data_IF_753971907160
#
_entry.id   IF_753971907160
#
_cell.length_a   1.000
_cell.length_b   1.000
_cell.length_c   1.000
_cell.angle_alpha   90.00
_cell.angle_beta   90.00
_cell.angle_gamma   90.00
#
_symmetry.space_group_name_H-M   'P 1'
#
loop_
_entity.id
_entity.type
_entity.pdbx_description
1 polymer ?
#
# COMPACT_ATOMS: atom_id res chain seq x y z
N UNK A 1 -6.53 5.12 -22.43
CA UNK A 1 -7.13 4.54 -21.20
C UNK A 1 -6.03 4.45 -20.33
N UNK A 2 -6.63 4.41 -19.01
CA UNK A 2 -6.13 4.88 -17.55
C UNK A 2 -5.68 3.30 -17.54
N UNK A 3 -4.46 2.66 -17.51
CA UNK A 3 -3.53 1.51 -16.56
C UNK A 3 -3.94 2.03 -14.91
N UNK A 4 -5.02 1.02 -14.35
CA UNK A 4 -5.04 1.15 -12.78
C UNK A 4 -4.02 -0.05 -12.98
N UNK A 5 -3.24 0.33 -12.54
CA UNK A 5 -2.17 -0.79 -11.68
C UNK A 5 -2.89 -2.07 -12.37
N UNK A 6 -2.41 -3.00 -12.40
CA UNK A 6 -2.71 -4.46 -13.05
C UNK A 6 -3.30 -5.35 -12.19
N UNK A 7 -3.50 -5.22 -10.73
CA UNK A 7 -4.33 -5.86 -9.87
C UNK A 7 -5.61 -5.93 -9.85
N UNK A 8 -5.84 -7.28 -9.36
CA UNK A 8 -7.26 -7.92 -9.16
C UNK A 8 -7.91 -7.12 -7.93
N UNK A 9 -9.05 -6.79 -8.04
CA UNK A 9 -9.90 -6.67 -6.27
C UNK A 9 -9.23 -7.67 -5.25
N UNK A 10 -9.04 -8.96 -5.48
CA UNK A 10 -7.86 -9.94 -4.36
C UNK A 10 -6.74 -9.70 -4.40
N UNK A 11 -5.65 -9.12 -5.08
CA UNK A 11 -4.36 -8.52 -5.34
C UNK A 11 -4.43 -7.09 -4.55
N UNK A 12 -5.33 -6.31 -5.02
CA UNK A 12 -5.57 -4.76 -4.03
C UNK A 12 -5.83 -5.05 -2.68
N UNK A 13 -6.77 -5.86 -2.10
CA UNK A 13 -7.47 -6.65 -0.75
C UNK A 13 -6.35 -6.80 0.09
N UNK A 14 -5.37 -7.72 -0.78
CA UNK A 14 -4.27 -8.14 -0.01
C UNK A 14 -3.21 -7.22 0.43
N UNK A 15 -2.72 -6.87 -0.43
CA UNK A 15 -1.87 -5.67 -0.71
C UNK A 15 -2.30 -4.61 0.22
N UNK A 16 -3.43 -4.19 0.80
CA UNK A 16 -3.79 -3.07 1.39
C UNK A 16 -3.86 -4.15 3.26
N UNK A 17 -4.13 -5.38 3.17
CA UNK A 17 -4.01 -6.12 4.73
C UNK A 17 -2.64 -5.77 4.65
N UNK A 18 -1.39 -6.33 4.12
CA UNK A 18 -0.09 -6.82 4.12
C UNK A 18 0.44 -5.46 4.58
N UNK A 19 0.28 -4.05 3.72
CA UNK A 19 1.00 -2.68 4.04
C UNK A 19 0.37 -2.35 5.94
N UNK A 20 -1.15 -2.48 6.30
CA UNK A 20 -1.53 -2.45 7.10
C UNK A 20 -0.91 -2.68 8.18
N UNK A 21 -0.89 -4.22 8.53
CA UNK A 21 0.04 -5.36 9.23
C UNK A 21 1.31 -4.76 9.12
N UNK A 22 2.12 -4.20 8.60
CA UNK A 22 3.63 -3.77 8.61
C UNK A 22 3.23 -2.61 9.17
N UNK A 23 2.28 -1.72 8.93
CA UNK A 23 2.72 -0.43 9.61
C UNK A 23 2.07 0.15 10.87
N UNK A 24 0.92 -1.01 11.57
CA UNK A 24 0.65 -0.98 13.04
C UNK A 24 1.49 -1.16 13.59
N UNK A 25 2.77 -2.20 13.28
CA UNK A 25 3.47 -2.36 13.85
C UNK A 25 4.98 -1.94 13.95
N UNK A 26 4.42 -0.40 13.97
CA UNK A 26 5.63 0.91 13.10
C UNK A 26 5.13 2.12 13.56
N UNK A 27 3.92 2.33 14.10
CA UNK A 27 3.72 3.71 14.16
C UNK A 27 4.26 4.87 15.31
N UNK A 28 4.86 5.58 14.65
CA UNK A 28 4.92 6.81 14.64
C UNK A 28 4.00 7.86 13.55
N UNK A 29 2.48 8.37 14.09
CA UNK A 29 1.26 8.99 13.10
C UNK A 29 2.28 9.86 11.69
N UNK A 30 3.29 9.92 12.14
CA UNK A 30 4.02 11.21 11.33
C UNK A 30 4.95 11.09 10.52
N UNK A 31 4.59 9.67 9.76
CA UNK A 31 5.78 8.89 8.56
C UNK A 31 5.19 8.16 7.73
N UNK A 32 3.68 7.90 8.40
CA UNK A 32 2.74 7.12 7.61
C UNK A 32 3.13 7.27 5.73
N UNK A 33 2.92 8.32 5.34
CA UNK A 33 3.19 8.33 3.68
C UNK A 33 3.91 7.95 3.33
N UNK A 34 5.51 8.20 3.76
CA UNK A 34 6.46 7.90 3.40
C UNK A 34 6.87 6.38 3.44
N UNK A 35 6.21 5.58 5.34
CA UNK A 35 6.20 4.36 5.07
C UNK A 35 5.14 3.18 3.96
N UNK A 36 4.20 4.12 3.94
CA UNK A 36 3.16 3.41 2.61
C UNK A 36 4.04 3.12 1.23
N UNK A 37 4.57 4.10 0.77
CA UNK A 37 5.48 3.77 -0.10
C UNK A 37 6.17 3.00 -0.18
N UNK A 38 7.37 2.78 0.86
CA UNK A 38 8.16 1.65 1.02
C UNK A 38 7.57 0.18 0.92
N UNK A 39 6.53 0.22 1.74
CA UNK A 39 5.58 -1.04 1.82
C UNK A 39 5.23 -1.39 0.83
N UNK A 40 4.39 -0.63 0.04
CA UNK A 40 3.91 -0.84 -1.74
C UNK A 40 5.09 -1.23 -2.93
N UNK A 41 6.05 -1.05 -2.14
CA UNK A 41 7.34 -0.93 -3.29
C UNK A 41 8.08 -2.48 -3.22
N UNK A 42 7.97 -2.69 -2.12
CA UNK A 42 8.09 -3.92 -0.97
C UNK A 42 7.60 -5.00 -1.70
N UNK A 43 6.30 -4.77 -1.59
CA UNK A 43 5.37 -5.48 -2.30
C UNK A 43 5.46 -6.11 -3.72
N UNK A 44 5.26 -5.16 -4.12
CA UNK A 44 5.39 -4.76 -5.78
C UNK A 44 6.25 -5.78 -6.48
N UNK A 45 7.26 -5.07 -5.86
CA UNK A 45 8.91 -6.48 -5.97
C UNK A 45 9.01 -7.52 -5.55
N UNK A 46 8.44 -8.11 -4.72
CA UNK A 46 8.00 -9.83 -4.25
C UNK A 46 6.95 -10.04 -4.65
N UNK A 47 5.86 -9.71 -5.16
CA UNK A 47 5.24 -10.16 -6.15
C UNK A 47 5.27 -9.99 -7.60
N UNK A 48 6.55 -9.54 -8.31
CA UNK A 48 6.51 -9.15 -9.72
C UNK A 48 5.92 -8.37 -10.08
N UNK A 49 5.50 -7.44 -9.65
CA UNK A 49 4.23 -6.60 -10.35
C UNK A 49 4.70 -5.56 -10.99
N UNK A 50 4.53 -5.29 -11.81
CA UNK A 50 5.01 -3.96 -13.01
C UNK A 50 3.94 -3.11 -12.15
N UNK A 51 4.05 -2.19 -11.73
CA UNK A 51 3.48 -0.89 -11.43
C UNK A 51 4.65 0.46 -10.65
N UNK A 52 4.12 1.52 -10.45
CA UNK A 52 4.74 2.54 -9.99
C UNK A 52 4.22 2.69 -8.29
N UNK A 53 4.95 2.25 -7.26
CA UNK A 53 4.47 2.37 -6.14
C UNK A 53 4.00 3.54 -5.94
N UNK A 54 4.46 4.80 -6.02
CA UNK A 54 4.03 6.12 -5.26
C UNK A 54 2.57 6.28 -5.64
N UNK A 55 2.29 5.63 -7.19
CA UNK A 55 0.76 6.39 -7.78
C UNK A 55 -0.13 5.35 -6.81
N UNK A 56 0.53 3.66 -6.30
CA UNK A 56 -0.39 2.70 -5.65
C UNK A 56 -0.54 3.15 -4.16
N UNK A 57 0.95 3.79 -3.66
CA UNK A 57 0.68 4.71 -2.11
C UNK A 57 -0.20 5.78 -2.04
N UNK A 58 -0.63 6.24 -2.90
CA UNK A 58 -1.24 7.39 -2.99
C UNK A 58 -2.78 6.87 -2.69
N UNK A 59 -3.03 5.41 -3.57
CA UNK A 59 -4.91 5.33 -3.67
C UNK A 59 -4.37 4.21 -2.59
N UNK A 60 -3.32 4.36 -1.75
CA UNK A 60 -3.69 3.08 -0.73
C UNK A 60 -3.61 3.70 0.72
N UNK A 61 -2.67 4.91 0.62
CA UNK A 61 -2.21 5.67 1.86
C UNK A 61 -3.76 6.07 2.62
N UNK A 62 -5.13 6.63 1.99
CA UNK A 62 -6.31 7.08 2.77
C UNK A 62 -6.95 5.33 3.17
N UNK A 63 -7.06 4.45 2.54
CA UNK A 63 -7.59 3.15 3.25
C UNK A 63 -7.25 2.50 4.18
N UNK A 64 -5.79 2.68 4.19
CA UNK A 64 -4.97 2.49 5.26
C UNK A 64 -4.88 3.37 6.71
N UNK A 65 -4.69 4.54 6.14
CA UNK A 65 -5.05 5.71 7.25
C UNK A 65 -6.45 5.63 7.83
N UNK A 66 -7.31 4.86 7.31
CA UNK A 66 -8.97 4.61 7.67
C UNK A 66 -8.75 3.42 8.53
N UNK A 67 -8.20 2.22 8.22
CA UNK A 67 -7.70 0.89 8.99
C UNK A 67 -7.06 1.19 10.22
N UNK A 68 -6.09 1.93 10.51
CA UNK A 68 -4.99 2.15 10.95
C UNK A 68 -5.93 3.24 12.49
N UNK A 69 -6.61 4.25 11.82
CA UNK A 69 -7.28 4.85 12.89
C UNK A 69 -8.91 4.17 13.96
N UNK A 70 -8.83 2.71 13.28
CA UNK A 70 -10.28 2.14 14.31
C UNK A 70 -8.65 0.91 15.21
#
# INVERSE_FOLDING_TARGET
MQTTSGLSEQQGQLLCDEIANMLLNTIEAQDIDNKVEAAVDVFLTRQKIDGDPAELARKLSWSIKVRLAR
#
